data_IF_682732368104
#
_entry.id   IF_682732368104
#
_cell.length_a   1.000
_cell.length_b   1.000
_cell.length_c   1.000
_cell.angle_alpha   90.00
_cell.angle_beta   90.00
_cell.angle_gamma   90.00
#
_symmetry.space_group_name_H-M   'P 1'
#
loop_
_entity.id
_entity.type
_entity.pdbx_description
1 polymer ?
#
# COMPACT_ATOMS: atom_id res chain seq x y z
N UNK A 1 -5.95 0.67 -26.30
CA UNK A 1 -7.03 -0.10 -26.24
C UNK A 1 -6.98 0.06 -24.48
N UNK A 2 -7.80 0.95 -23.98
CA UNK A 2 -8.34 0.96 -23.10
C UNK A 2 -9.11 -0.01 -21.86
N UNK A 3 -8.74 -0.07 -20.94
CA UNK A 3 -9.36 -1.56 -19.99
C UNK A 3 -9.28 -1.05 -18.57
N UNK A 4 -9.99 -2.18 -18.09
CA UNK A 4 -10.47 -2.44 -16.42
C UNK A 4 -10.03 -3.94 -16.26
N UNK A 5 -9.22 -4.11 -15.34
CA UNK A 5 -8.54 -5.27 -14.21
C UNK A 5 -9.00 -5.52 -12.75
N UNK A 6 -9.94 -6.52 -12.70
CA UNK A 6 -10.88 -6.51 -11.16
C UNK A 6 -9.79 -7.94 -10.34
N UNK A 7 -8.70 -7.55 -9.39
CA UNK A 7 -7.98 -8.41 -8.74
C UNK A 7 -8.61 -8.61 -7.66
N UNK A 8 -8.88 -10.27 -7.33
CA UNK A 8 -9.64 -10.31 -5.76
C UNK A 8 -9.15 -11.87 -5.31
N UNK A 9 -7.56 -11.28 -5.53
CA UNK A 9 -6.26 -11.99 -4.75
C UNK A 9 -5.79 -10.86 -3.90
N UNK A 10 -5.08 -11.55 -2.99
CA UNK A 10 -4.59 -11.12 -1.88
C UNK A 10 -3.24 -10.50 -2.58
N UNK A 11 -2.73 -9.09 -2.40
CA UNK A 11 -2.00 -8.65 -3.77
C UNK A 11 -1.14 -7.15 -3.02
N UNK A 12 0.18 -6.93 -3.19
CA UNK A 12 0.68 -5.55 -3.09
C UNK A 12 0.87 -4.94 -3.93
N UNK A 13 0.14 -3.87 -4.30
CA UNK A 13 0.44 -2.93 -5.50
C UNK A 13 1.35 -1.64 -4.74
N UNK A 14 2.41 -1.65 -6.26
CA UNK A 14 3.32 -0.81 -5.64
C UNK A 14 4.05 0.57 -7.10
N UNK A 15 4.56 1.34 -7.11
CA UNK A 15 4.45 2.41 -8.46
C UNK A 15 5.83 1.99 -8.97
N UNK A 16 6.53 0.29 -9.02
CA UNK A 16 7.39 -0.09 -10.21
C UNK A 16 8.79 0.37 -9.24
N UNK A 17 9.83 0.50 -10.27
CA UNK A 17 11.08 0.41 -10.20
C UNK A 17 11.69 1.84 -9.38
N UNK A 18 10.48 1.84 -9.14
CA UNK A 18 11.25 3.78 -8.65
C UNK A 18 11.85 3.98 -6.97
N UNK A 19 11.86 3.15 -6.85
CA UNK A 19 12.28 2.54 -5.14
C UNK A 19 11.54 2.82 -4.25
N UNK A 20 11.70 2.99 -2.70
CA UNK A 20 11.78 3.72 -1.45
C UNK A 20 12.77 4.39 -1.06
N UNK A 21 11.87 6.10 -1.16
CA UNK A 21 13.31 7.31 -0.49
C UNK A 21 12.64 6.74 1.23
N UNK A 22 11.60 6.96 1.88
CA UNK A 22 11.27 6.72 2.96
C UNK A 22 9.58 6.31 3.53
N UNK A 23 9.75 5.35 4.68
CA UNK A 23 8.36 4.88 5.52
C UNK A 23 8.82 6.05 6.78
N UNK A 24 7.01 6.00 6.56
CA UNK A 24 6.69 6.79 7.75
C UNK A 24 5.95 6.65 8.48
N UNK A 25 6.54 6.49 10.08
CA UNK A 25 5.64 5.86 11.35
C UNK A 25 3.73 6.35 11.55
N UNK A 26 2.84 5.44 11.61
CA UNK A 26 1.55 5.97 11.59
C UNK A 26 1.37 6.40 13.20
N UNK A 27 2.21 6.00 14.09
CA UNK A 27 1.59 6.90 15.32
C UNK A 27 2.64 8.24 15.71
N UNK A 28 4.07 8.26 15.11
CA UNK A 28 4.90 9.25 15.40
C UNK A 28 5.18 9.95 14.04
N UNK A 29 5.17 10.16 13.18
CA UNK A 29 4.88 10.67 12.01
C UNK A 29 5.78 10.72 11.69
N UNK A 30 7.45 9.87 12.39
CA UNK A 30 8.73 10.29 11.95
C UNK A 30 9.06 9.27 10.67
N UNK A 31 9.61 10.09 10.04
CA UNK A 31 10.08 9.03 8.62
C UNK A 31 11.52 8.84 8.71
N UNK A 32 11.74 7.40 8.00
CA UNK A 32 13.04 6.96 8.26
C UNK A 32 13.62 6.17 6.97
N UNK A 33 14.56 5.69 6.82
CA UNK A 33 14.98 5.23 5.58
C UNK A 33 14.62 3.77 5.57
N UNK A 34 14.09 2.93 4.80
CA UNK A 34 13.63 1.88 4.37
C UNK A 34 14.75 0.56 5.32
N UNK A 35 15.86 1.34 4.89
CA UNK A 35 17.34 0.37 5.27
C UNK A 35 17.12 0.05 6.63
N UNK A 36 16.74 0.62 7.64
CA UNK A 36 16.39 0.69 8.78
C UNK A 36 15.38 0.31 9.57
N UNK A 37 14.30 -0.79 8.52
CA UNK A 37 13.07 -1.00 8.90
C UNK A 37 13.00 -2.50 8.34
N UNK A 38 12.50 -3.56 8.66
CA UNK A 38 12.33 -4.49 7.99
C UNK A 38 10.88 -4.72 7.40
N UNK A 39 10.77 -3.90 6.40
CA UNK A 39 9.87 -3.89 6.00
C UNK A 39 9.67 -4.72 4.77
N UNK A 40 10.12 -4.62 3.96
CA UNK A 40 10.32 -6.38 2.96
C UNK A 40 10.00 -7.49 3.53
N UNK A 41 10.20 -8.04 4.69
CA UNK A 41 10.17 -9.07 5.37
C UNK A 41 8.72 -8.52 5.71
N UNK A 42 8.11 -7.49 6.21
CA UNK A 42 6.77 -7.18 6.71
C UNK A 42 5.65 -7.57 5.74
N UNK A 43 6.14 -6.54 4.14
CA UNK A 43 5.21 -7.14 3.26
C UNK A 43 5.58 -8.48 2.62
N UNK A 44 6.33 -9.25 2.84
CA UNK A 44 6.34 -10.67 2.62
C UNK A 44 5.41 -11.62 3.46
N UNK A 45 5.30 -11.30 4.38
CA UNK A 45 4.73 -11.88 5.88
C UNK A 45 3.53 -11.57 5.56
N UNK A 46 3.01 -10.12 5.11
CA UNK A 46 1.82 -10.19 4.56
C UNK A 46 0.68 -10.45 3.78
N UNK A 47 1.46 -10.83 2.33
CA UNK A 47 1.47 -11.17 0.84
C UNK A 47 1.61 -12.77 1.03
N UNK A 48 1.78 -13.79 2.24
CA UNK A 48 2.18 -14.78 2.50
C UNK A 48 0.61 -15.15 3.23
N UNK A 49 0.39 -14.40 4.11
CA UNK A 49 -0.70 -14.23 5.37
C UNK A 49 -0.26 -15.35 6.53
N UNK A 50 0.91 -14.70 6.86
CA UNK A 50 2.09 -15.66 7.95
C UNK A 50 1.64 -15.04 9.52
N UNK A 51 0.44 -14.52 9.48
CA UNK A 51 0.27 -14.05 10.84
C UNK A 51 0.73 -12.87 11.45
N UNK A 52 2.00 -12.65 11.00
CA UNK A 52 2.70 -11.44 11.54
C UNK A 52 3.73 -10.47 10.82
N UNK A 53 2.90 -9.58 10.02
CA UNK A 53 3.27 -8.44 9.38
C UNK A 53 3.06 -7.30 9.53
N UNK A 54 3.71 -7.28 11.22
CA UNK A 54 3.82 -5.45 12.01
C UNK A 54 5.43 -5.26 11.92
N UNK A 55 5.61 -3.86 12.10
CA UNK A 55 6.68 -3.45 12.03
C UNK A 55 6.35 -2.79 13.56
N UNK A 56 7.71 -2.25 14.28
CA UNK A 56 8.04 -1.81 15.28
C UNK A 56 8.96 -0.55 15.10
N UNK A 57 8.09 0.72 15.11
CA UNK A 57 8.88 1.69 15.02
C UNK A 57 9.94 1.75 16.39
N UNK A 58 11.40 2.40 15.50
CA UNK A 58 12.24 2.57 16.48
C UNK A 58 12.13 3.92 17.19
N UNK A 59 11.60 4.80 16.99
CA UNK A 59 11.58 6.38 17.95
C UNK A 59 10.40 6.44 18.94
N UNK A 60 9.45 5.85 18.34
CA UNK A 60 8.21 5.67 19.63
C UNK A 60 8.09 4.20 19.83
N UNK A 61 8.26 3.23 19.20
CA UNK A 61 7.96 1.75 20.30
C UNK A 61 6.75 1.28 19.49
N UNK A 62 6.03 2.05 19.01
CA UNK A 62 4.73 1.42 18.39
C UNK A 62 4.85 -0.17 17.38
N UNK A 63 4.51 -1.05 17.27
CA UNK A 63 4.22 -1.77 16.55
C UNK A 63 2.64 -1.21 15.78
N UNK A 64 2.49 -1.68 14.88
CA UNK A 64 2.22 -2.15 13.61
C UNK A 64 1.79 -2.56 12.26
N UNK A 65 0.88 -3.18 11.94
CA UNK A 65 0.63 -3.78 10.73
C UNK A 65 1.51 -2.67 9.31
N UNK A 66 2.36 -3.39 8.38
CA UNK A 66 2.76 -2.27 7.14
C UNK A 66 1.58 -2.18 6.60
N UNK A 67 0.15 -2.50 6.14
CA UNK A 67 -1.19 -1.76 5.92
C UNK A 67 -0.88 -0.47 6.43
N UNK A 68 -0.70 -0.13 7.25
CA UNK A 68 -0.92 1.34 8.48
C UNK A 68 0.21 2.12 7.93
N UNK A 69 1.62 1.25 8.01
CA UNK A 69 2.56 2.39 7.31
C UNK A 69 2.79 3.09 5.91
N UNK A 70 3.24 4.63 5.81
CA UNK A 70 2.59 5.28 4.52
C UNK A 70 3.99 5.11 4.10
N UNK A 71 4.73 4.64 3.01
CA UNK A 71 5.56 5.33 2.08
C UNK A 71 5.44 6.00 1.16
N UNK A 72 6.63 6.82 0.84
CA UNK A 72 6.69 7.96 0.12
C UNK A 72 5.74 8.20 -1.12
N UNK A 73 6.06 6.87 -1.59
CA UNK A 73 5.27 6.56 -3.13
C UNK A 73 3.96 5.79 -2.99
N UNK A 74 2.66 5.69 -2.95
CA UNK A 74 1.39 5.26 -2.04
C UNK A 74 1.34 3.53 -2.55
N UNK A 75 1.68 2.89 -1.48
CA UNK A 75 1.48 1.25 -2.26
C UNK A 75 0.30 1.03 -1.66
N UNK A 76 -0.18 -0.02 -2.02
CA UNK A 76 -1.65 -0.61 -1.59
C UNK A 76 -1.44 -2.25 -1.25
N UNK A 77 -2.45 -2.21 -0.27
CA UNK A 77 -2.14 -3.71 0.22
C UNK A 77 -3.99 -4.18 0.75
N UNK A 78 -3.80 -5.28 -0.46
CA UNK A 78 -5.76 -5.59 -0.67
C UNK A 78 -5.79 -6.74 -1.32
N UNK A 79 -7.28 -7.46 -0.74
CA UNK A 79 -7.66 -9.16 -1.65
C UNK A 79 -8.57 -8.52 -3.01
N UNK A 80 -8.94 -6.57 -2.95
CA UNK A 80 -9.70 -6.26 -3.74
C UNK A 80 -9.06 -4.81 -4.62
N UNK A 81 -8.62 -5.27 -6.15
CA UNK A 81 -7.89 -4.05 -6.41
C UNK A 81 -8.77 -3.92 -8.18
N UNK A 82 -8.95 -2.46 -8.65
CA UNK A 82 -9.58 -1.99 -10.20
C UNK A 82 -8.19 -1.37 -10.54
N UNK A 83 -7.68 -2.20 -11.59
CA UNK A 83 -6.63 -1.93 -12.60
C UNK A 83 -7.00 -0.95 -13.31
N UNK A 84 -7.22 0.28 -13.60
CA UNK A 84 -7.22 1.10 -14.89
C UNK A 84 -6.08 1.44 -15.95
N UNK A 85 -6.32 1.07 -17.16
CA UNK A 85 -4.94 1.75 -18.14
C UNK A 85 -5.58 2.36 -19.36
N UNK A 86 -4.91 3.50 -20.22
CA UNK A 86 -5.36 4.42 -21.44
C UNK A 86 -6.74 4.89 -20.88
N UNK A 87 -7.33 4.80 -19.74
CA UNK A 87 -8.67 5.86 -19.32
C UNK A 87 -8.05 7.00 -18.74
N UNK A 88 -8.48 7.93 -18.49
CA UNK A 88 -8.76 9.27 -17.60
C UNK A 88 -9.94 8.87 -16.61
N UNK A 89 -9.29 8.50 -15.20
CA UNK A 89 -10.29 8.22 -14.52
C UNK A 89 -10.42 9.81 -13.52
N UNK A 90 -11.75 9.77 -12.69
CA UNK A 90 -11.87 10.79 -12.34
C UNK A 90 -11.31 10.58 -10.78
N UNK A 91 -11.52 11.44 -9.93
CA UNK A 91 -10.19 11.64 -8.88
C UNK A 91 -11.20 11.16 -7.77
N UNK A 92 -12.39 11.48 -8.19
CA UNK A 92 -13.91 10.94 -7.31
C UNK A 92 -13.95 9.42 -7.08
N UNK A 93 -13.12 9.16 -7.98
CA UNK A 93 -13.58 7.19 -8.40
C UNK A 93 -12.92 6.49 -7.02
N UNK A 94 -12.27 6.94 -6.61
CA UNK A 94 -11.53 6.56 -5.74
C UNK A 94 -12.94 6.37 -4.59
N UNK A 95 -13.33 7.47 -4.56
CA UNK A 95 -14.57 7.77 -3.00
C UNK A 95 -15.42 7.30 -3.10
N UNK A 96 -16.06 6.93 -4.54
CA UNK A 96 -17.30 6.20 -5.07
C UNK A 96 -17.31 4.62 -4.80
N UNK A 97 -15.95 4.11 -4.80
CA UNK A 97 -15.67 2.73 -4.52
C UNK A 97 -15.28 2.82 -3.24
N UNK A 98 -14.73 3.47 -2.22
CA UNK A 98 -15.06 3.42 -1.00
C UNK A 98 -15.97 3.23 -0.49
N UNK A 99 -17.30 4.00 -0.88
CA UNK A 99 -18.32 3.97 -0.71
C UNK A 99 -19.17 3.14 -0.75
N UNK A 100 -18.73 2.21 -1.96
CA UNK A 100 -19.42 1.31 -2.13
C UNK A 100 -19.06 -0.07 -1.85
N UNK A 101 -17.74 -0.22 -1.20
CA UNK A 101 -17.71 -1.21 -0.86
C UNK A 101 -17.07 -1.62 0.84
N UNK A 102 -17.98 -0.98 1.22
CA UNK A 102 -17.38 0.17 2.51
C UNK A 102 -15.65 -0.10 3.14
N UNK A 103 -15.02 -0.35 2.50
CA UNK A 103 -13.47 -0.35 3.06
C UNK A 103 -12.80 0.89 2.35
N UNK A 104 -11.50 0.97 3.18
CA UNK A 104 -10.56 2.18 3.20
C UNK A 104 -10.13 1.32 1.59
N UNK A 105 -9.75 2.76 0.72
CA UNK A 105 -9.42 2.35 -0.64
C UNK A 105 -8.00 3.86 -0.82
N UNK A 106 -7.12 3.02 -1.33
CA UNK A 106 -6.10 3.61 -1.85
C UNK A 106 -5.44 3.57 -3.13
N UNK A 107 -5.09 4.72 -3.84
CA UNK A 107 -4.70 5.58 -5.30
C UNK A 107 -3.50 5.06 -5.06
N UNK A 108 -2.61 3.62 -6.16
CA UNK A 108 -1.24 3.54 -6.58
C UNK A 108 -1.70 3.76 -8.07
N UNK A 109 -0.10 3.72 -8.25
CA UNK A 109 0.23 4.30 -9.72
C UNK A 109 1.28 3.37 -9.96
N UNK A 110 0.67 2.56 -10.47
CA UNK A 110 1.66 1.90 -11.41
C UNK A 110 2.39 1.86 -12.98
N UNK A 111 3.82 2.05 -12.98
CA UNK A 111 4.51 2.24 -14.02
C UNK A 111 4.43 0.87 -14.56
N UNK A 112 3.23 0.75 -15.56
CA UNK A 112 3.02 -0.27 -16.58
C UNK A 112 3.99 -0.06 -17.84
#
# INVERSE_FOLDING_TARGET
MCGLEVTTQRQVFHTGDNGIDSIRCPDCSVRRNPDDLPWSDAVGAWFEDNGNYCMKCPDCGASRSIVEWEFDHPWGFGNLAFGFWNWPIADRMMVEISAITGNRCRLVHEHI
#
